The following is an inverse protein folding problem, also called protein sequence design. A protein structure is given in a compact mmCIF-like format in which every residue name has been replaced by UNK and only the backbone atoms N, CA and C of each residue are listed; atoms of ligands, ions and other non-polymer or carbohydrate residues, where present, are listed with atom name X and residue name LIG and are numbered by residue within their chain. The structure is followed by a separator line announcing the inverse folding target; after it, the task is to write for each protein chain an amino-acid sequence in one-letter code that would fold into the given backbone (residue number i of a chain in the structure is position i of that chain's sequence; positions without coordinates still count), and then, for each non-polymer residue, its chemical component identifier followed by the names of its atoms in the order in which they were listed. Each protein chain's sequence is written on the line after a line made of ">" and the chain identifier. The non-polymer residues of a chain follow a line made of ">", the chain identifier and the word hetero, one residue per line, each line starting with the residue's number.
data_IF_589461510485
#
_entry.id   IF_589461510485
#
_cell.length_a   1.000
_cell.length_b   1.000
_cell.length_c   1.000
_cell.angle_alpha   90.00
_cell.angle_beta   90.00
_cell.angle_gamma   90.00
#
_symmetry.space_group_name_H-M   'P 1'
#
loop_
_entity.id
_entity.type
_entity.pdbx_description
1 polymer ?
#
# COMPACT_ATOMS: atom_id res chain seq x y z
N UNK A 1 -6.84 5.94 -28.26
CA UNK A 1 -7.76 6.43 -27.15
C UNK A 1 -8.68 6.78 -27.41
N UNK A 2 -8.73 8.44 -27.48
CA UNK A 2 -9.97 9.21 -27.60
C UNK A 2 -10.48 9.31 -28.81
N UNK A 3 -9.85 8.80 -29.94
CA UNK A 3 -10.47 8.79 -31.63
C UNK A 3 -11.39 6.97 -30.99
N UNK A 4 -10.83 5.91 -30.57
CA UNK A 4 -11.78 4.88 -30.28
C UNK A 4 -13.05 4.80 -29.54
N UNK A 5 -12.64 5.50 -28.62
CA UNK A 5 -13.89 5.98 -27.81
C UNK A 5 -15.54 6.32 -28.39
N UNK A 6 -14.90 7.94 -29.23
CA UNK A 6 -15.36 8.45 -29.80
C UNK A 6 -16.03 7.92 -31.37
N UNK A 7 -15.75 6.71 -31.20
CA UNK A 7 -16.01 6.04 -32.52
C UNK A 7 -17.13 4.46 -32.00
N UNK A 8 -16.90 3.88 -30.92
CA UNK A 8 -17.54 3.30 -30.53
C UNK A 8 -18.29 3.50 -29.35
N UNK A 9 -18.42 4.39 -28.75
CA UNK A 9 -19.00 4.86 -27.85
C UNK A 9 -20.07 5.87 -28.14
N UNK A 10 -21.40 5.73 -28.53
CA UNK A 10 -22.18 6.58 -28.94
C UNK A 10 -22.75 7.98 -27.77
N UNK A 11 -22.50 8.10 -26.69
CA UNK A 11 -22.40 9.09 -25.56
C UNK A 11 -21.07 9.96 -25.47
N UNK A 12 -20.35 9.17 -25.51
CA UNK A 12 -18.81 9.93 -26.37
C UNK A 12 -18.32 10.28 -27.45
N UNK A 13 -19.53 10.24 -28.65
CA UNK A 13 -19.09 11.13 -29.73
C UNK A 13 -18.96 12.72 -30.03
N UNK A 14 -19.05 12.97 -28.78
CA UNK A 14 -18.80 14.98 -28.71
C UNK A 14 -17.61 14.79 -27.86
N UNK A 15 -17.36 13.70 -26.96
CA UNK A 15 -15.88 13.94 -26.62
C UNK A 15 -14.97 14.47 -26.77
N UNK A 16 -14.57 16.11 -26.26
CA UNK A 16 -13.57 16.49 -26.74
C UNK A 16 -12.40 16.25 -25.66
N UNK A 17 -10.61 16.27 -25.90
CA UNK A 17 -9.50 16.73 -24.61
C UNK A 17 -9.69 17.95 -24.70
N UNK A 18 -9.84 18.48 -23.31
CA UNK A 18 -9.66 19.42 -22.44
C UNK A 18 -8.34 20.09 -21.85
N UNK A 19 -7.50 19.07 -21.33
CA UNK A 19 -6.30 19.15 -21.07
C UNK A 19 -5.85 17.69 -20.73
N UNK A 20 -4.04 18.59 -21.19
CA UNK A 20 -3.40 17.36 -21.43
C UNK A 20 -2.38 18.07 -20.15
N UNK A 21 -2.12 17.38 -19.03
CA UNK A 21 -0.95 17.61 -18.13
C UNK A 21 0.50 18.17 -18.84
N UNK A 22 0.97 18.73 -19.35
CA UNK A 22 2.05 19.63 -19.99
C UNK A 22 3.39 19.08 -18.81
N UNK A 23 3.60 18.20 -17.56
CA UNK A 23 4.55 17.85 -17.11
C UNK A 23 3.80 16.54 -16.41
N UNK A 24 4.96 15.76 -16.89
CA UNK A 24 4.84 14.70 -15.73
C UNK A 24 5.06 14.55 -14.08
N UNK A 25 3.80 13.90 -13.73
CA UNK A 25 3.73 14.20 -12.03
C UNK A 25 4.92 12.97 -11.30
N UNK A 26 5.82 13.63 -10.66
CA UNK A 26 6.65 12.90 -9.59
C UNK A 26 5.45 11.73 -8.83
N UNK A 27 5.49 10.82 -9.34
CA UNK A 27 4.87 9.28 -8.71
C UNK A 27 5.71 8.70 -7.45
N UNK A 28 6.73 8.88 -7.34
CA UNK A 28 7.90 8.23 -6.62
C UNK A 28 8.83 9.39 -5.32
N UNK A 29 8.69 9.42 -4.44
CA UNK A 29 10.04 10.30 -3.56
C UNK A 29 10.10 9.77 -2.26
N UNK A 30 10.98 10.54 -1.39
CA UNK A 30 11.09 10.42 0.03
C UNK A 30 9.89 8.97 0.66
N UNK A 31 10.49 8.62 2.01
CA UNK A 31 9.39 7.82 2.49
C UNK A 31 9.61 7.88 3.72
N UNK A 32 8.97 7.29 4.40
CA UNK A 32 8.73 7.61 6.06
C UNK A 32 9.47 6.37 6.37
N UNK A 33 10.46 6.38 7.28
CA UNK A 33 11.06 5.54 7.89
C UNK A 33 10.14 5.07 9.22
N UNK A 34 9.87 3.71 9.13
CA UNK A 34 9.34 3.25 10.37
C UNK A 34 10.05 2.43 10.93
N UNK A 35 9.56 2.15 12.21
CA UNK A 35 10.48 0.70 12.97
C UNK A 35 10.80 -0.24 12.23
N UNK A 36 10.13 -0.57 11.00
CA UNK A 36 9.90 -1.76 10.32
C UNK A 36 9.86 -1.28 9.26
N UNK A 37 11.15 -1.59 8.10
CA UNK A 37 10.75 -1.63 6.62
C UNK A 37 10.26 -3.12 5.59
N UNK A 38 8.95 -2.54 5.21
CA UNK A 38 8.59 -4.06 4.14
C UNK A 38 9.63 -3.92 3.17
N UNK A 39 10.38 -5.21 2.83
CA UNK A 39 11.14 -5.86 2.04
C UNK A 39 10.93 -6.19 1.03
N UNK A 40 11.29 -6.18 -0.02
CA UNK A 40 11.06 -7.10 -1.54
C UNK A 40 11.39 -8.41 -1.02
N UNK A 41 12.22 -9.04 -0.48
CA UNK A 41 12.16 -10.49 0.14
C UNK A 41 10.68 -10.47 0.94
N UNK A 42 10.32 -9.83 1.65
CA UNK A 42 8.79 -9.88 2.39
C UNK A 42 7.96 -10.58 1.92
N UNK A 43 7.96 -9.78 0.60
CA UNK A 43 6.79 -9.83 -0.60
C UNK A 43 6.89 -11.10 -1.01
N UNK A 44 8.18 -11.45 -1.49
CA UNK A 44 8.28 -12.29 -2.56
C UNK A 44 8.45 -13.34 -2.02
N UNK A 45 8.50 -13.77 -0.28
CA UNK A 45 8.53 -14.91 0.33
C UNK A 45 7.71 -15.19 1.28
N UNK A 46 6.15 -14.03 1.11
CA UNK A 46 5.05 -14.34 1.64
C UNK A 46 5.51 -14.20 3.02
N UNK A 47 6.33 -13.08 4.11
CA UNK A 47 6.58 -13.34 5.08
C UNK A 47 5.12 -12.82 5.88
N UNK A 48 5.10 -14.12 7.20
CA UNK A 48 3.93 -13.92 7.99
C UNK A 48 4.75 -13.11 9.40
N UNK A 49 4.36 -12.49 10.08
CA UNK A 49 4.34 -11.74 10.99
C UNK A 49 3.30 -11.79 12.38
N UNK A 50 3.70 -11.54 14.09
CA UNK A 50 3.51 -11.59 14.60
C UNK A 50 2.17 -10.55 14.96
N UNK A 51 2.47 -9.45 14.76
CA UNK A 51 1.88 -8.22 14.50
C UNK A 51 1.61 -7.84 13.22
N UNK A 52 1.07 -8.63 12.48
CA UNK A 52 0.66 -8.78 11.17
C UNK A 52 -1.04 -7.24 11.58
N UNK A 53 -0.88 -6.70 10.71
CA UNK A 53 -2.63 -5.89 10.65
C UNK A 53 -2.95 -5.82 8.83
N UNK A 54 -2.55 -6.05 7.71
CA UNK A 54 -2.72 -6.33 6.25
C UNK A 54 -2.51 -7.30 5.44
N UNK A 55 -2.97 -7.96 4.98
CA UNK A 55 -2.44 -9.12 3.85
C UNK A 55 -2.66 -8.69 2.28
N UNK A 56 -1.64 -8.52 1.61
CA UNK A 56 -0.76 -8.04 0.63
C UNK A 56 -0.94 -9.34 -0.33
N UNK A 57 -1.63 -9.49 -1.48
CA UNK A 57 -1.81 -9.86 -2.47
C UNK A 57 -1.65 -9.37 -4.44
N UNK A 58 -0.96 -8.70 -4.05
CA UNK A 58 -0.85 -7.74 -5.52
C UNK A 58 0.68 -8.60 -5.76
N UNK A 59 1.06 -8.61 -7.07
CA UNK A 59 2.23 -8.97 -6.79
C UNK A 59 3.44 -7.51 -7.08
N UNK A 60 4.57 -7.76 -7.40
CA UNK A 60 5.37 -6.35 -7.33
C UNK A 60 5.49 -5.58 -8.68
N UNK A 61 4.42 -4.75 -8.94
CA UNK A 61 4.58 -4.28 -9.91
C UNK A 61 4.94 -2.78 -10.54
N UNK A 62 5.92 -2.85 -11.63
CA UNK A 62 6.77 -1.51 -11.29
C UNK A 62 6.96 -1.38 -13.39
N UNK A 63 7.12 -0.15 -12.98
CA UNK A 63 7.97 0.33 -14.63
C UNK A 63 9.10 0.05 -14.92
N UNK A 64 9.52 -0.55 -15.72
CA UNK A 64 10.94 -0.75 -16.77
C UNK A 64 11.34 0.72 -16.79
N UNK A 65 12.77 1.35 -17.28
CA UNK A 65 13.37 1.89 -17.94
C UNK A 65 13.15 1.96 -19.33
N UNK A 66 12.72 0.97 -19.99
CA UNK A 66 12.52 0.58 -21.11
C UNK A 66 10.93 0.76 -21.63
N UNK A 67 10.30 1.15 -20.48
CA UNK A 67 8.91 1.32 -20.70
C UNK A 67 7.89 0.77 -20.43
N UNK A 68 8.20 -0.69 -20.11
CA UNK A 68 6.92 -1.96 -20.16
C UNK A 68 7.08 -2.17 -18.29
N UNK A 69 5.40 -2.33 -18.18
CA UNK A 69 5.67 -3.11 -16.72
C UNK A 69 6.24 -4.46 -16.70
N UNK A 70 6.67 -4.31 -15.30
CA UNK A 70 7.48 -5.79 -15.01
C UNK A 70 5.99 -6.32 -14.05
N UNK A 71 6.13 -7.44 -13.94
CA UNK A 71 5.47 -7.71 -12.32
C UNK A 71 6.37 -8.72 -12.03
N UNK A 72 7.10 -8.87 -10.48
CA UNK A 72 7.22 -9.77 -9.58
C UNK A 72 6.11 -10.92 -9.25
N UNK A 73 6.26 -11.86 -9.39
CA UNK A 73 5.05 -12.75 -8.93
C UNK A 73 5.42 -13.65 -7.47
N UNK A 74 4.57 -13.77 -6.02
CA UNK A 74 5.12 -14.64 -5.59
C UNK A 74 3.98 -16.06 -5.61
N UNK A 75 4.07 -16.93 -4.76
CA UNK A 75 3.37 -18.21 -4.59
C UNK A 75 1.64 -17.43 -4.74
N UNK A 76 0.98 -18.30 -5.91
CA UNK A 76 -0.61 -17.98 -5.85
C UNK A 76 -1.46 -18.02 -4.94
N UNK A 77 -1.34 -18.96 -4.39
CA UNK A 77 -2.04 -19.76 -3.25
C UNK A 77 -1.93 -18.62 -1.76
N UNK A 78 -1.01 -17.64 -1.65
CA UNK A 78 -0.28 -17.19 -0.55
C UNK A 78 -0.06 -15.81 -0.87
N UNK A 79 -0.01 -14.84 0.31
CA UNK A 79 0.20 -13.60 0.49
C UNK A 79 1.11 -13.01 1.51
N UNK A 80 1.73 -11.77 1.54
CA UNK A 80 2.90 -11.39 2.48
C UNK A 80 1.89 -10.41 3.36
N UNK A 81 2.20 -10.71 5.03
CA UNK A 81 1.32 -9.59 5.77
C UNK A 81 2.98 -8.25 6.05
N UNK A 82 1.35 -7.57 6.25
CA UNK A 82 2.55 -5.81 6.66
C UNK A 82 2.26 -5.89 7.84
N UNK A 83 3.26 -5.55 8.77
CA UNK A 83 2.99 -5.40 10.30
C UNK A 83 3.34 -3.83 10.74
N UNK A 84 2.43 -3.95 11.90
CA UNK A 84 2.31 -2.53 12.46
C UNK A 84 3.56 -1.77 12.77
N UNK A 85 4.37 -2.49 12.75
CA UNK A 85 5.33 -1.36 12.80
C UNK A 85 6.22 -0.72 11.40
N UNK A 86 5.44 -1.49 10.11
CA UNK A 86 5.51 -0.60 8.81
C UNK A 86 4.85 0.85 8.99
N UNK A 87 4.18 0.83 10.63
CA UNK A 87 3.07 2.20 10.35
C UNK A 87 3.56 2.91 11.18
N UNK A 88 4.44 2.71 12.16
CA UNK A 88 5.02 3.56 13.36
C UNK A 88 6.01 3.91 13.35
N UNK A 89 6.00 5.35 12.84
CA UNK A 89 7.64 6.46 13.22
C UNK A 89 8.57 5.38 13.93
N UNK A 90 10.06 5.37 13.29
CA UNK A 90 10.70 4.91 14.25
C UNK A 90 11.83 6.38 15.29
N UNK A 91 11.25 7.55 15.23
CA UNK A 91 11.53 8.41 15.81
C UNK A 91 11.01 9.27 16.65
N UNK A 92 9.51 8.86 16.42
CA UNK A 92 7.99 9.81 16.77
C UNK A 92 7.28 8.88 17.10
N UNK A 93 7.01 8.57 18.82
CA UNK A 93 6.24 8.30 19.29
C UNK A 93 4.77 7.92 19.37
N UNK A 94 4.23 9.20 18.32
CA UNK A 94 2.79 9.27 18.78
C UNK A 94 2.60 9.88 16.80
N UNK A 95 3.47 9.20 16.12
CA UNK A 95 3.15 9.46 14.53
C UNK A 95 3.23 8.23 14.00
N UNK A 96 1.69 7.99 13.20
CA UNK A 96 1.83 7.02 12.27
C UNK A 96 1.37 7.22 10.76
N UNK A 97 1.65 6.29 9.90
CA UNK A 97 1.75 6.44 8.70
C UNK A 97 0.96 5.38 8.28
N UNK A 98 -0.26 5.76 6.94
CA UNK A 98 -0.76 4.94 6.16
C UNK A 98 -0.85 4.80 4.67
N UNK A 99 -1.29 3.99 3.76
CA UNK A 99 -1.39 4.01 2.35
C UNK A 99 -0.14 3.96 1.79
N UNK A 100 0.23 4.47 0.86
CA UNK A 100 1.46 4.61 -0.07
C UNK A 100 2.87 5.04 1.41
N UNK A 101 2.24 5.34 2.09
CA UNK A 101 3.22 6.67 3.01
C UNK A 101 4.30 5.35 4.25
N UNK A 102 3.93 4.07 4.15
CA UNK A 102 3.66 3.16 4.90
C UNK A 102 5.66 3.35 4.86
N UNK A 103 6.18 2.76 6.00
CA UNK A 103 7.71 2.34 5.67
C UNK A 103 8.23 0.89 4.51
N UNK A 104 8.68 1.09 3.51
CA UNK A 104 8.61 0.30 2.75
C UNK A 104 9.60 0.41 1.81
N UNK A 105 10.26 -0.88 0.84
CA UNK A 105 11.26 -0.13 0.17
C UNK A 105 10.35 0.20 -1.32
N UNK A 106 11.28 0.24 -2.55
CA UNK A 106 10.74 0.93 -3.79
C UNK A 106 10.25 -0.54 -4.28
N UNK A 107 10.41 -1.27 -4.27
CA UNK A 107 9.97 -2.64 -4.71
C UNK A 107 8.34 -2.88 -3.64
N UNK A 108 8.85 -3.14 -2.79
CA UNK A 108 7.87 -3.80 -1.81
C UNK A 108 6.77 -2.86 -1.50
N UNK A 109 6.81 -1.61 -1.76
CA UNK A 109 5.62 -0.11 -1.42
C UNK A 109 5.11 -0.32 -3.07
N UNK A 110 5.60 -0.71 -4.47
CA UNK A 110 4.77 -1.12 -5.11
C UNK A 110 3.62 -2.36 -5.50
N UNK A 111 4.33 -2.95 -4.61
CA UNK A 111 2.72 -4.23 -4.37
C UNK A 111 1.91 -3.64 -3.13
N UNK A 112 2.63 -3.01 -1.67
CA UNK A 112 2.13 -2.76 -1.30
C UNK A 112 0.72 -1.76 -1.05
N UNK A 113 1.17 -0.60 -1.99
CA UNK A 113 -0.31 0.47 -1.65
C UNK A 113 -0.94 0.25 -3.06
N UNK A 114 -1.43 -0.96 -3.23
CA UNK A 114 -2.99 -1.20 -3.68
C UNK A 114 -4.10 -0.56 -2.93
N UNK A 115 -5.35 -0.43 -3.30
CA UNK A 115 -6.47 -0.17 -2.76
C UNK A 115 -6.67 -0.84 -0.96
N UNK A 116 -6.72 -2.21 -1.49
CA UNK A 116 -7.22 -3.14 -0.63
C UNK A 116 -6.22 -3.26 0.88
N UNK A 117 -4.53 -2.97 1.01
CA UNK A 117 -3.82 -2.77 1.19
C UNK A 117 -3.48 -0.96 2.71
N UNK A 118 -3.84 -0.24 1.43
CA UNK A 118 -4.60 1.39 1.99
C UNK A 118 -5.06 1.31 2.55
N UNK A 119 -6.36 0.80 2.29
CA UNK A 119 -7.58 0.76 3.57
C UNK A 119 -7.39 0.05 4.51
N UNK A 120 -6.92 -0.89 4.44
CA UNK A 120 -6.14 -2.03 5.82
C UNK A 120 -5.52 -1.02 6.61
N UNK A 121 -4.60 -0.60 6.12
CA UNK A 121 -3.18 0.26 6.59
C UNK A 121 -3.93 1.73 7.57
N UNK A 122 -5.13 2.35 6.67
CA UNK A 122 -5.54 2.84 7.06
C UNK A 122 -6.35 2.88 8.26
N UNK A 123 -7.08 2.31 8.18
CA UNK A 123 -7.94 1.90 9.53
C UNK A 123 -6.94 1.30 10.58
N UNK A 124 -6.10 0.58 10.28
CA UNK A 124 -5.28 0.13 11.52
C UNK A 124 -4.22 1.46 11.87
N UNK A 125 -3.71 2.44 11.16
CA UNK A 125 -3.17 3.36 11.40
C UNK A 125 -4.05 4.24 12.21
N UNK A 126 -5.35 5.01 12.09
CA UNK A 126 -6.49 5.17 12.92
C UNK A 126 -6.59 4.94 14.27
N UNK A 127 -6.64 3.68 14.36
CA UNK A 127 -7.12 2.94 15.44
C UNK A 127 -6.00 2.74 16.35
N UNK A 128 -4.75 2.21 15.93
CA UNK A 128 -3.29 2.99 16.59
C UNK A 128 -3.02 4.14 17.14
N UNK A 129 -3.16 4.97 16.63
CA UNK A 129 -3.30 6.15 17.02
C UNK A 129 -4.35 6.68 18.01
N UNK A 130 -5.64 6.45 17.96
CA UNK A 130 -6.54 6.73 18.64
C UNK A 130 -6.55 6.04 20.22
N UNK A 131 -6.13 4.84 20.07
CA UNK A 131 -5.43 3.71 20.92
C UNK A 131 -4.00 4.84 21.97
N UNK A 132 -3.18 4.89 21.38
CA UNK A 132 -2.55 5.59 22.12
C UNK A 132 -2.70 6.95 22.77
N UNK A 133 -3.37 7.81 22.20
CA UNK A 133 -4.09 8.45 22.50
C UNK A 133 -4.99 8.47 24.34
N UNK A 134 -5.65 7.11 24.06
CA UNK A 134 -6.46 6.06 25.19
C UNK A 134 -5.35 5.33 26.42
N UNK A 135 -4.08 5.61 25.91
CA UNK A 135 -3.32 4.91 26.98
C UNK A 135 -2.99 3.06 26.86
N UNK A 136 -3.80 2.61 25.57
CA UNK A 136 -4.20 1.38 25.66
C UNK A 136 -3.09 0.43 25.29
N UNK A 137 -2.54 -0.40 25.51
CA UNK A 137 -1.33 -1.55 25.47
C UNK A 137 -1.76 -1.47 24.08
N UNK A 138 -0.55 -1.18 22.89
CA UNK A 138 -0.49 -1.15 21.73
C UNK A 138 -0.22 -2.96 21.24
N UNK A 139 0.29 -3.58 22.17
CA UNK A 139 -0.07 -5.10 21.19
C UNK A 139 -1.40 -6.01 20.96
N UNK A 140 -2.57 -5.32 22.51
CA UNK A 140 -3.56 -5.44 22.39
C UNK A 140 -4.60 -4.98 21.47
N UNK A 141 -3.72 -3.69 21.11
CA UNK A 141 -4.98 -2.96 19.82
C UNK A 141 -4.41 -3.69 18.39
N UNK A 142 -3.12 -3.35 18.24
CA UNK A 142 -2.53 -4.59 17.15
C UNK A 142 -3.41 -6.10 16.80
N UNK A 143 -3.34 -7.00 17.83
CA UNK A 143 -4.15 -8.07 17.94
C UNK A 143 -5.73 -8.08 17.93
N UNK A 144 -6.37 -6.94 18.02
CA UNK A 144 -7.96 -6.88 17.73
C UNK A 144 -7.77 -6.21 16.19
N UNK A 145 -6.82 -5.22 15.46
CA UNK A 145 -6.98 -5.00 14.04
C UNK A 145 -6.64 -6.24 13.44
N UNK A 146 -5.66 -7.43 14.13
CA UNK A 146 -5.57 -8.49 13.46
C UNK A 146 -6.58 -9.13 13.19
N UNK A 147 -7.26 -9.46 14.48
CA UNK A 147 -8.65 -10.20 14.21
C UNK A 147 -10.04 -9.66 13.53
N UNK A 148 -10.07 -8.46 13.21
CA UNK A 148 -11.02 -7.99 12.56
C UNK A 148 -10.53 -7.80 10.78
N UNK A 149 -9.49 -7.74 10.51
CA UNK A 149 -8.71 -7.51 9.24
C UNK A 149 -8.68 -8.99 8.74
N UNK A 150 -7.80 -9.80 9.74
CA UNK A 150 -7.08 -10.90 9.06
C UNK A 150 -7.86 -12.24 8.84
N UNK A 151 -9.22 -12.70 9.93
CA UNK A 151 -9.66 -13.79 9.91
C UNK A 151 -11.21 -13.68 9.87
N UNK A 152 -11.14 -12.94 9.01
CA UNK A 152 -12.47 -13.57 8.09
C UNK A 152 -12.85 -14.61 7.23
#
# INVERSE_FOLDING_TARGET
>A
MHTFLKAENGPLKNAEMSVVASELGIRTGRRSLGKYILSESDVLNCVKFDQAIANGVWPIEYWGHDGNVNMDYFNADDCYEIPADCLMSADLGNLYFAGRNISASDRAIASARVIGTCLATGYAAGKMAAGSVLKRDANEIIQEIKSELLNV
#
